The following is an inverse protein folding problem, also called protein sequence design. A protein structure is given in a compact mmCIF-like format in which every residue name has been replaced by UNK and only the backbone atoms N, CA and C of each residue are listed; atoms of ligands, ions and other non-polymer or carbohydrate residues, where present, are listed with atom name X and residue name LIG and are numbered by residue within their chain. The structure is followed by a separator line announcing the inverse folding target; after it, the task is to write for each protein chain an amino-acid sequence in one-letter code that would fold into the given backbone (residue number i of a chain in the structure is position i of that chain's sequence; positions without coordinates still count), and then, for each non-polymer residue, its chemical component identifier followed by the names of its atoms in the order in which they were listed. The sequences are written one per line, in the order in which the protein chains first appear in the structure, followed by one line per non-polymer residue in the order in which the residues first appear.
data_IF_376958371863
#
_entry.id   IF_376958371863
#
_cell.length_a   1.000
_cell.length_b   1.000
_cell.length_c   1.000
_cell.angle_alpha   90.00
_cell.angle_beta   90.00
_cell.angle_gamma   90.00
#
_symmetry.space_group_name_H-M   'P 1'
#
loop_
_entity.id
_entity.type
_entity.pdbx_description
1 polymer ?
#
# COMPACT_ATOMS: atom_id res chain seq x y z
N UNK A 1 7.47 -6.90 5.71
CA UNK A 1 6.97 -6.87 4.21
C UNK A 1 5.69 -5.78 5.05
N UNK A 2 5.31 -5.77 5.53
CA UNK A 2 3.43 -4.62 5.88
C UNK A 2 4.39 -3.48 6.42
N UNK A 3 5.42 -4.07 7.68
CA UNK A 3 6.58 -2.92 8.03
C UNK A 3 7.21 -1.70 7.11
N UNK A 4 7.19 -2.14 5.90
CA UNK A 4 8.16 -1.75 5.01
C UNK A 4 7.11 -0.68 4.14
N UNK A 5 6.28 -1.04 3.79
CA UNK A 5 5.24 -1.09 3.25
C UNK A 5 5.27 0.99 3.07
N UNK A 6 4.75 1.12 4.31
CA UNK A 6 4.10 2.51 4.81
C UNK A 6 5.20 3.59 4.24
N UNK A 7 6.57 3.58 4.50
CA UNK A 7 7.72 4.45 3.79
C UNK A 7 7.86 3.63 2.35
N UNK A 8 7.93 2.73 2.14
CA UNK A 8 7.95 2.52 0.05
C UNK A 8 7.31 3.19 -0.19
N UNK A 9 5.55 3.40 -0.07
CA UNK A 9 4.76 3.78 -0.39
C UNK A 9 4.86 5.42 -0.49
N UNK A 10 5.40 6.32 0.80
CA UNK A 10 5.45 7.30 0.97
C UNK A 10 6.47 8.28 0.05
N UNK A 11 7.19 7.11 0.08
CA UNK A 11 8.74 7.48 -0.96
C UNK A 11 8.29 7.35 -2.89
N UNK A 12 7.94 6.51 -2.56
CA UNK A 12 6.83 6.17 -4.32
C UNK A 12 6.34 7.53 -4.95
N UNK A 13 5.45 7.35 -3.74
CA UNK A 13 4.67 8.98 -3.57
C UNK A 13 4.95 10.28 -3.91
N UNK A 14 6.22 10.37 -3.37
CA UNK A 14 7.37 11.85 -3.73
C UNK A 14 7.81 12.04 -4.94
N UNK A 15 7.83 10.75 -5.55
CA UNK A 15 8.22 10.85 -7.39
C UNK A 15 10.01 9.91 -7.35
N UNK A 16 10.29 9.10 -5.84
CA UNK A 16 11.36 8.71 -6.03
C UNK A 16 11.23 7.17 -6.68
N UNK A 17 12.74 6.74 -7.05
CA UNK A 17 12.81 5.65 -7.88
C UNK A 17 12.45 4.79 -7.28
N UNK A 18 11.46 3.14 -7.63
CA UNK A 18 10.90 2.16 -6.61
C UNK A 18 12.05 1.34 -6.93
N UNK A 19 13.22 1.48 -7.61
CA UNK A 19 14.11 0.20 -7.38
C UNK A 19 14.98 0.52 -6.03
N UNK A 20 15.31 1.96 -5.96
CA UNK A 20 16.40 2.59 -5.02
C UNK A 20 15.92 2.50 -3.99
N UNK A 21 14.59 2.85 -4.01
CA UNK A 21 13.73 2.61 -2.60
C UNK A 21 14.19 1.85 -1.83
N UNK A 22 13.23 0.70 -2.94
CA UNK A 22 13.85 -1.40 -2.35
C UNK A 22 15.07 -1.56 -1.83
N UNK A 23 16.06 -0.99 -2.49
CA UNK A 23 17.90 -1.14 -2.02
C UNK A 23 17.67 -0.43 -0.77
N UNK A 24 17.49 0.88 -0.33
CA UNK A 24 17.67 1.20 0.73
C UNK A 24 16.81 0.65 1.84
N UNK A 25 15.97 0.03 1.74
CA UNK A 25 14.66 -0.48 2.42
C UNK A 25 15.78 -2.07 2.72
N UNK A 26 16.58 -2.51 2.23
CA UNK A 26 17.26 -3.34 2.50
C UNK A 26 16.61 -4.74 1.75
N UNK A 27 15.42 -4.66 0.71
CA UNK A 27 14.82 -5.41 0.62
C UNK A 27 15.67 -6.21 -1.13
N UNK A 28 16.41 -6.86 -0.51
CA UNK A 28 17.18 -7.85 -1.39
C UNK A 28 16.66 -9.14 -2.62
N UNK A 29 15.66 -9.66 -2.09
CA UNK A 29 15.18 -10.86 -2.82
C UNK A 29 14.22 -10.44 -3.88
N UNK A 30 14.19 -10.87 -5.22
CA UNK A 30 13.25 -10.11 -6.17
C UNK A 30 11.99 -10.85 -6.31
N UNK A 31 11.60 -11.76 -5.33
CA UNK A 31 10.64 -11.91 -4.88
C UNK A 31 9.21 -11.18 -3.75
N UNK A 32 10.89 -10.99 -2.95
CA UNK A 32 10.19 -9.83 -2.14
C UNK A 32 9.99 -8.75 -2.36
N UNK A 33 10.68 -7.84 -3.45
CA UNK A 33 10.27 -6.74 -3.83
C UNK A 33 9.40 -6.90 -4.61
N UNK A 34 8.73 -8.21 -5.54
CA UNK A 34 7.83 -7.88 -6.15
C UNK A 34 5.91 -7.85 -4.84
N UNK A 35 6.32 -8.55 -3.91
CA UNK A 35 5.38 -7.97 -2.98
C UNK A 35 4.54 -6.36 -2.65
N UNK A 36 6.20 -5.81 -2.56
CA UNK A 36 5.74 -4.20 -2.61
C UNK A 36 5.53 -3.34 -3.93
N UNK A 37 6.01 -4.12 -4.71
CA UNK A 37 5.73 -3.32 -6.43
C UNK A 37 4.62 -3.44 -6.37
N UNK A 38 3.71 -4.79 -6.46
CA UNK A 38 2.71 -4.93 -6.92
C UNK A 38 1.34 -4.80 -5.71
N UNK A 39 1.85 -3.95 -4.35
CA UNK A 39 0.56 -4.15 -3.42
C UNK A 39 -0.43 -2.65 -4.24
N UNK A 40 -1.23 -3.47 -3.86
CA UNK A 40 -2.76 -2.68 -4.13
C UNK A 40 -3.85 -2.10 -2.53
N UNK A 41 -4.09 -1.32 -2.66
CA UNK A 41 -5.16 -0.85 -1.39
C UNK A 41 -6.59 -0.71 -1.52
N UNK A 42 -7.08 -1.77 -1.84
CA UNK A 42 -8.61 -1.43 -1.86
C UNK A 42 -9.35 -1.15 -0.24
N UNK A 43 -8.89 -1.28 0.79
CA UNK A 43 -9.28 -1.05 2.05
C UNK A 43 -10.24 -0.01 2.07
N UNK A 44 -9.39 1.20 1.55
CA UNK A 44 -10.54 2.47 1.94
C UNK A 44 -11.84 2.39 1.08
N UNK A 45 -12.12 1.96 0.19
CA UNK A 45 -13.06 1.96 -1.19
C UNK A 45 -14.35 1.09 -0.18
N UNK A 46 -13.24 0.13 0.35
CA UNK A 46 -14.15 -0.92 0.95
C UNK A 46 -15.37 -0.27 2.08
N UNK A 47 -13.96 0.05 3.20
CA UNK A 47 -14.76 1.26 4.45
C UNK A 47 -15.23 2.29 4.03
N UNK A 48 -15.23 2.86 3.18
CA UNK A 48 -16.23 3.78 2.69
C UNK A 48 -17.16 3.39 2.47
N UNK A 49 -17.84 1.76 1.72
CA UNK A 49 -18.94 1.14 0.98
C UNK A 49 -19.45 0.99 2.84
N UNK A 50 -19.02 0.29 3.66
CA UNK A 50 -19.60 0.01 4.78
C UNK A 50 -20.06 1.29 5.34
N UNK A 51 -19.64 1.76 5.69
CA UNK A 51 -19.60 3.03 6.73
C UNK A 51 -20.91 4.14 5.82
N UNK A 52 -21.22 4.10 4.36
CA UNK A 52 -22.22 4.43 3.75
C UNK A 52 -23.48 4.08 3.82
N UNK A 53 -23.12 2.13 3.78
CA UNK A 53 -24.47 1.53 3.99
C UNK A 53 -24.98 1.35 5.42
N UNK A 54 -24.37 1.60 6.40
CA UNK A 54 -24.77 1.76 7.98
C UNK A 54 -25.65 3.44 7.78
N UNK A 55 -25.26 4.40 7.36
CA UNK A 55 -25.78 5.60 7.40
C UNK A 55 -27.10 5.70 6.59
N UNK A 56 -27.41 4.53 5.70
CA UNK A 56 -28.75 4.39 4.99
C UNK A 56 -29.48 3.30 5.12
N UNK A 57 -29.00 2.63 6.32
CA UNK A 57 -30.06 1.63 7.11
C UNK A 57 -30.84 2.11 7.66
N UNK A 58 -32.19 1.99 6.80
CA UNK A 58 -33.08 2.19 7.17
C UNK A 58 -33.86 1.27 7.77
N UNK A 59 -33.87 1.33 9.20
CA UNK A 59 -34.89 0.58 10.11
C UNK A 59 -36.79 0.07 9.25
#
# INVERSE_FOLDING_TARGET
MADKYPEFSKRIAAGEDPGKVLDDLGVKRYCCRRTLLAAVEPVDMVLEYYSAREKFRVE
#
